data_IF_332610226344
#
_entry.id   IF_332610226344
#
_cell.length_a   1.000
_cell.length_b   1.000
_cell.length_c   1.000
_cell.angle_alpha   90.00
_cell.angle_beta   90.00
_cell.angle_gamma   90.00
#
_symmetry.space_group_name_H-M   'P 1'
#
loop_
_entity.id
_entity.type
_entity.pdbx_description
1 polymer ?
#
# COMPACT_ATOMS: atom_id res chain seq x y z
N UNK A 1 2.96 -1.08 -40.85
CA UNK A 1 3.31 0.43 -40.48
C UNK A 1 2.83 0.83 -38.78
N UNK A 2 3.97 0.54 -38.54
CA UNK A 2 3.73 0.53 -36.52
C UNK A 2 4.09 2.15 -35.97
N UNK A 3 3.52 2.61 -35.66
CA UNK A 3 3.27 4.07 -35.11
C UNK A 3 4.28 3.83 -33.78
N UNK A 4 4.79 4.29 -33.29
CA UNK A 4 5.73 4.39 -31.91
C UNK A 4 5.23 5.36 -31.10
N UNK A 5 4.41 4.88 -29.98
CA UNK A 5 3.71 5.92 -28.68
C UNK A 5 5.38 5.90 -28.26
N UNK A 6 5.95 7.35 -28.55
CA UNK A 6 6.74 8.13 -27.35
C UNK A 6 6.33 8.27 -26.12
N UNK A 7 6.87 7.69 -25.26
CA UNK A 7 6.78 8.01 -23.80
C UNK A 7 7.85 8.92 -23.74
N UNK A 8 7.42 9.51 -23.30
CA UNK A 8 8.23 11.02 -22.98
C UNK A 8 8.62 11.25 -21.48
N UNK A 9 9.80 11.09 -21.37
CA UNK A 9 10.59 10.57 -19.81
C UNK A 9 11.47 12.33 -20.23
N UNK A 10 11.05 12.95 -19.09
CA UNK A 10 11.39 14.35 -18.73
C UNK A 10 12.81 14.16 -17.74
N UNK A 11 13.99 14.08 -18.15
CA UNK A 11 14.69 13.94 -17.16
C UNK A 11 15.48 15.65 -17.16
N UNK A 12 15.03 16.25 -15.95
CA UNK A 12 15.44 17.53 -15.29
C UNK A 12 17.28 17.65 -15.50
N UNK A 13 17.92 17.97 -16.37
CA UNK A 13 19.14 18.21 -15.77
C UNK A 13 19.32 19.67 -15.24
N UNK A 14 20.30 19.42 -13.67
CA UNK A 14 20.37 20.70 -13.00
C UNK A 14 21.82 21.18 -13.48
N UNK A 15 21.54 22.21 -14.93
CA UNK A 15 22.34 23.44 -14.96
C UNK A 15 22.33 24.47 -13.27
N UNK A 16 23.76 24.36 -12.67
CA UNK A 16 24.09 25.24 -11.70
C UNK A 16 24.08 26.34 -12.48
N UNK A 17 23.31 27.14 -11.90
CA UNK A 17 22.79 28.86 -12.10
C UNK A 17 22.79 29.41 -10.69
N UNK A 18 23.79 30.43 -10.39
CA UNK A 18 24.05 31.06 -9.26
C UNK A 18 23.18 32.26 -9.14
N UNK A 19 21.62 32.20 -8.49
CA UNK A 19 20.84 32.81 -8.11
C UNK A 19 21.35 33.74 -6.95
N UNK A 20 20.77 34.78 -6.69
CA UNK A 20 20.95 35.72 -5.40
C UNK A 20 19.74 35.43 -4.92
N UNK A 21 20.07 35.15 -3.42
CA UNK A 21 19.57 34.48 -2.15
C UNK A 21 18.32 36.13 -1.94
N UNK A 22 16.81 36.04 -1.98
CA UNK A 22 16.33 36.17 -1.67
C UNK A 22 16.16 36.39 -0.10
N UNK A 23 16.80 37.41 1.37
CA UNK A 23 16.04 37.39 2.89
C UNK A 23 14.53 37.43 2.31
N UNK A 24 14.02 36.70 3.10
CA UNK A 24 12.78 36.88 3.64
C UNK A 24 12.33 35.47 4.25
N UNK A 25 12.26 35.44 5.39
CA UNK A 25 11.80 34.74 6.83
C UNK A 25 10.04 35.21 6.53
N UNK A 26 9.54 34.10 5.81
CA UNK A 26 8.43 33.61 5.96
C UNK A 26 7.76 32.82 6.83
N UNK A 27 7.40 33.50 7.83
CA UNK A 27 6.54 32.27 8.71
C UNK A 27 5.65 31.56 8.14
N UNK A 28 5.54 29.94 8.84
CA UNK A 28 4.72 29.15 7.98
C UNK A 28 3.47 29.61 7.77
N UNK A 29 2.75 29.86 6.16
CA UNK A 29 1.40 30.03 6.25
C UNK A 29 0.43 29.46 7.32
N UNK A 30 -0.37 30.20 8.04
CA UNK A 30 -1.16 29.78 8.85
C UNK A 30 -1.96 28.71 7.71
N UNK A 31 -2.49 27.02 8.13
CA UNK A 31 -2.80 26.28 7.37
C UNK A 31 -4.67 26.75 7.69
N UNK A 32 -5.22 26.85 5.91
CA UNK A 32 -6.37 26.99 5.68
C UNK A 32 -7.89 27.18 6.84
N UNK A 33 -8.35 27.64 7.13
CA UNK A 33 -9.29 27.97 8.32
C UNK A 33 -10.14 26.24 8.11
N UNK A 34 -10.70 25.91 6.89
CA UNK A 34 -11.50 24.53 6.61
C UNK A 34 -10.56 23.70 7.44
N UNK A 35 -9.11 23.43 6.47
CA UNK A 35 -8.13 22.40 7.50
C UNK A 35 -8.20 22.47 8.74
N UNK A 36 -8.37 23.51 9.35
CA UNK A 36 -8.31 23.65 10.90
C UNK A 36 -9.59 22.97 11.70
N UNK A 37 -10.82 23.30 10.96
CA UNK A 37 -12.19 23.40 11.32
C UNK A 37 -11.92 21.43 11.27
N UNK A 38 -11.87 20.85 9.65
CA UNK A 38 -11.76 19.75 9.83
C UNK A 38 -10.81 18.87 10.72
N UNK A 39 -9.95 19.33 11.26
CA UNK A 39 -9.21 18.12 12.30
C UNK A 39 -9.48 18.56 13.43
N UNK A 40 -9.98 19.91 13.50
CA UNK A 40 -10.66 20.25 15.00
C UNK A 40 -12.22 18.95 15.29
N UNK A 41 -12.57 19.11 14.30
CA UNK A 41 -14.14 17.77 14.32
C UNK A 41 -13.89 16.33 14.40
N UNK A 42 -13.07 16.26 13.49
CA UNK A 42 -12.41 14.58 13.88
C UNK A 42 -11.34 15.19 14.55
N UNK A 43 -10.80 15.33 15.35
CA UNK A 43 -10.18 15.33 16.53
C UNK A 43 -8.42 14.49 15.98
N UNK A 44 -8.00 15.18 15.14
CA UNK A 44 -7.05 14.98 14.19
C UNK A 44 -5.95 15.45 15.00
N UNK A 45 -5.08 15.00 15.46
CA UNK A 45 -3.02 15.80 16.01
C UNK A 45 -2.69 16.81 15.11
N UNK A 46 -2.58 17.62 15.37
CA UNK A 46 -1.48 18.68 14.74
C UNK A 46 -0.93 18.12 13.38
N UNK A 47 -1.16 19.04 12.22
CA UNK A 47 -0.58 18.90 10.76
C UNK A 47 1.18 18.47 11.08
N UNK A 48 1.49 17.82 10.86
CA UNK A 48 3.34 17.85 10.42
C UNK A 48 3.32 19.14 9.40
N UNK A 49 4.25 19.81 9.24
CA UNK A 49 4.56 20.68 8.27
C UNK A 49 4.49 20.09 6.62
N UNK A 50 4.03 20.60 6.14
CA UNK A 50 4.33 19.92 4.90
C UNK A 50 5.93 19.89 4.44
N UNK A 51 6.43 18.94 3.12
CA UNK A 51 7.46 18.98 2.73
C UNK A 51 7.39 20.00 2.01
N UNK A 52 8.44 20.64 1.75
CA UNK A 52 9.03 21.75 1.24
C UNK A 52 8.99 22.00 -0.56
N UNK A 53 8.80 20.34 -1.08
CA UNK A 53 8.95 20.23 -2.36
C UNK A 53 7.65 19.78 -2.90
N UNK A 54 6.41 19.67 -2.36
CA UNK A 54 5.29 19.67 -2.40
C UNK A 54 4.61 20.32 -2.97
N UNK A 55 4.42 22.00 -2.66
CA UNK A 55 4.05 23.30 -3.50
C UNK A 55 5.06 23.24 -5.21
N UNK A 56 6.18 22.67 -5.05
CA UNK A 56 6.64 22.58 -6.77
C UNK A 56 6.70 21.33 -7.26
N UNK A 57 5.89 20.40 -6.58
CA UNK A 57 4.91 19.33 -7.66
C UNK A 57 3.89 19.25 -7.86
N UNK A 58 2.77 20.52 -6.92
CA UNK A 58 1.52 20.30 -7.84
C UNK A 58 1.29 21.44 -8.47
N UNK A 59 2.66 22.80 -8.74
CA UNK A 59 2.43 23.62 -9.64
C UNK A 59 3.12 22.86 -10.98
N UNK A 60 4.11 22.17 -10.97
CA UNK A 60 4.34 21.36 -12.03
C UNK A 60 3.24 20.53 -12.86
N UNK A 61 2.99 19.43 -11.95
CA UNK A 61 1.84 19.23 -12.37
C UNK A 61 0.49 19.50 -12.93
N UNK A 62 0.08 20.45 -12.13
CA UNK A 62 -0.92 21.81 -12.55
C UNK A 62 -0.99 22.23 -14.12
N UNK A 63 0.74 22.52 -14.63
CA UNK A 63 0.55 23.34 -15.45
C UNK A 63 0.92 22.02 -16.76
N UNK A 64 1.73 20.47 -16.42
CA UNK A 64 1.39 19.89 -17.52
C UNK A 64 -0.10 18.81 -17.65
N UNK A 65 -0.50 19.08 -16.63
CA UNK A 65 -1.82 18.27 -16.53
C UNK A 65 -2.83 19.60 -17.64
N UNK A 66 -3.00 20.82 -17.35
CA UNK A 66 -3.47 21.76 -18.07
C UNK A 66 -3.19 22.03 -19.21
N UNK A 67 -1.78 22.09 -19.68
CA UNK A 67 -1.25 22.86 -20.82
C UNK A 67 -0.38 21.42 -21.70
N UNK A 68 0.09 20.29 -21.61
CA UNK A 68 0.93 19.81 -21.90
C UNK A 68 0.15 18.51 -22.03
N UNK A 69 -0.42 17.93 -21.60
CA UNK A 69 -1.30 17.00 -21.55
C UNK A 69 -1.97 16.36 -22.55
N UNK A 70 -2.01 15.29 -23.07
CA UNK A 70 -3.01 15.15 -24.41
C UNK A 70 -4.34 15.17 -24.46
N UNK A 71 -4.70 15.10 -23.24
CA UNK A 71 -5.97 15.76 -23.25
C UNK A 71 -5.79 16.94 -22.49
N UNK A 72 -5.67 17.72 -22.39
CA UNK A 72 -5.11 19.43 -21.64
C UNK A 72 -6.60 19.79 -21.12
N UNK A 73 -6.97 19.72 -19.74
CA UNK A 73 -8.17 20.60 -19.16
C UNK A 73 -7.85 21.52 -18.20
N UNK A 74 -8.58 22.42 -18.26
CA UNK A 74 -8.65 23.43 -17.16
C UNK A 74 -9.05 22.45 -15.61
N UNK A 75 -7.83 22.25 -14.51
CA UNK A 75 -8.19 21.94 -13.50
C UNK A 75 -9.28 22.56 -12.69
N UNK A 76 -10.31 22.58 -12.55
CA UNK A 76 -11.63 23.08 -11.78
C UNK A 76 -13.10 22.38 -10.94
N UNK A 77 -12.98 23.08 -10.23
CA UNK A 77 -14.18 22.42 -9.13
C UNK A 77 -14.56 20.62 -9.55
N UNK A 78 -14.91 20.61 -10.98
CA UNK A 78 -15.40 19.29 -11.81
C UNK A 78 -14.68 18.32 -11.44
N UNK A 79 -13.25 18.57 -12.02
CA UNK A 79 -12.35 17.64 -11.99
C UNK A 79 -12.00 17.23 -10.47
N UNK A 80 -11.83 18.64 -9.35
CA UNK A 80 -11.42 18.33 -8.30
C UNK A 80 -12.85 17.56 -7.97
N UNK A 81 -14.29 17.53 -8.21
CA UNK A 81 -14.95 16.65 -7.43
C UNK A 81 -14.49 14.50 -8.01
N UNK A 82 -14.19 15.09 -9.28
CA UNK A 82 -14.09 13.50 -9.78
C UNK A 82 -12.57 12.69 -9.14
N UNK A 83 -11.74 13.77 -8.83
CA UNK A 83 -10.25 13.49 -8.32
C UNK A 83 -10.44 13.55 -6.65
N UNK A 84 -11.63 14.11 -6.32
CA UNK A 84 -11.67 13.51 -4.79
C UNK A 84 -12.46 12.04 -4.74
N UNK A 85 -12.92 11.34 -5.58
CA UNK A 85 -13.66 10.47 -5.33
C UNK A 85 -12.38 9.05 -5.57
N UNK A 86 -11.15 9.76 -6.26
CA UNK A 86 -9.87 8.34 -6.96
C UNK A 86 -9.05 8.32 -6.04
N UNK A 87 -9.35 9.87 -5.16
CA UNK A 87 -8.53 9.93 -4.07
C UNK A 87 -9.14 9.11 -2.64
N UNK A 88 -10.12 8.84 -2.68
CA UNK A 88 -10.94 8.49 -1.88
C UNK A 88 -10.48 6.59 -1.86
N UNK A 89 -10.88 6.45 -2.92
CA UNK A 89 -10.14 4.78 -3.68
C UNK A 89 -9.02 4.18 -3.74
N UNK A 90 -7.98 5.33 -3.47
CA UNK A 90 -7.09 5.15 -3.44
C UNK A 90 -6.62 5.52 -2.03
N UNK A 91 -7.53 5.70 -0.48
CA UNK A 91 -6.83 5.78 0.46
C UNK A 91 -7.52 4.00 1.23
N UNK A 92 -8.71 4.64 0.63
CA UNK A 92 -9.41 2.71 1.39
C UNK A 92 -9.88 2.48 0.01
N UNK A 93 -9.16 1.73 -0.69
CA UNK A 93 -9.81 1.00 -1.48
C UNK A 93 -10.32 -0.38 -1.18
N UNK A 94 -10.53 -0.78 -0.22
CA UNK A 94 -11.03 -1.66 0.36
C UNK A 94 -12.25 -1.40 1.01
N UNK A 95 -12.86 -0.06 1.68
CA UNK A 95 -13.44 0.61 2.41
C UNK A 95 -13.70 -0.23 3.79
N UNK A 96 -11.89 -0.34 4.57
CA UNK A 96 -12.05 -1.25 5.80
C UNK A 96 -11.74 0.03 6.54
N UNK A 97 -11.44 0.87 6.16
CA UNK A 97 -10.72 1.27 7.63
C UNK A 97 -11.70 3.00 7.94
N UNK A 98 -11.89 3.72 6.60
CA UNK A 98 -12.53 5.14 6.57
C UNK A 98 -14.24 4.77 7.31
N UNK A 99 -15.08 5.48 8.27
CA UNK A 99 -16.50 5.78 8.59
C UNK A 99 -17.00 6.71 7.36
N UNK A 100 -18.40 6.67 6.79
CA UNK A 100 -19.14 6.92 6.21
C UNK A 100 -18.79 9.10 6.60
N UNK A 101 -18.70 9.30 8.26
CA UNK A 101 -18.85 10.05 8.81
C UNK A 101 -17.63 11.09 8.71
N UNK A 102 -16.49 10.09 8.56
CA UNK A 102 -15.09 10.94 8.26
C UNK A 102 -14.88 11.70 6.74
N UNK A 103 -15.33 10.57 5.62
CA UNK A 103 -15.57 10.87 4.30
C UNK A 103 -16.54 11.95 4.21
N UNK A 104 -17.96 11.62 4.89
CA UNK A 104 -18.44 13.29 4.65
C UNK A 104 -18.09 14.62 5.50
N UNK A 105 -17.03 13.90 5.67
CA UNK A 105 -16.28 15.49 6.41
C UNK A 105 -15.07 15.69 5.68
N UNK A 106 -14.53 15.12 4.87
CA UNK A 106 -13.93 15.07 4.22
C UNK A 106 -14.01 15.42 2.79
N UNK A 107 -15.13 15.16 2.48
CA UNK A 107 -16.16 15.97 1.26
C UNK A 107 -16.70 16.57 0.97
N UNK A 108 -16.31 17.74 2.03
CA UNK A 108 -16.87 18.88 2.00
C UNK A 108 -16.03 20.43 1.52
N UNK A 109 -14.68 19.45 1.10
CA UNK A 109 -13.45 20.13 0.59
C UNK A 109 -13.06 19.51 -0.88
N UNK A 110 -14.09 19.08 -1.21
CA UNK A 110 -13.40 18.09 -2.62
C UNK A 110 -13.85 19.00 -3.96
N UNK A 111 -14.40 20.07 -3.85
CA UNK A 111 -14.70 21.11 -5.12
C UNK A 111 -13.33 21.88 -4.92
N UNK A 112 -12.28 21.60 -3.53
CA UNK A 112 -11.46 22.91 -4.09
C UNK A 112 -9.85 22.33 -3.97
N UNK A 113 -10.06 21.37 -4.46
CA UNK A 113 -8.53 20.31 -4.64
C UNK A 113 -7.85 21.14 -5.78
N UNK A 114 -8.30 21.94 -6.92
CA UNK A 114 -7.82 22.65 -7.96
C UNK A 114 -6.83 23.82 -7.07
N UNK A 115 -7.88 24.36 -6.22
CA UNK A 115 -7.38 25.85 -5.22
C UNK A 115 -6.23 25.40 -4.81
N UNK A 116 -6.08 24.32 -3.85
CA UNK A 116 -4.74 23.62 -3.30
C UNK A 116 -3.87 23.09 -4.45
N UNK A 117 -4.19 22.36 -5.65
CA UNK A 117 -3.04 22.09 -6.20
C UNK A 117 -2.37 23.67 -6.94
N UNK A 118 -2.97 24.98 -7.27
CA UNK A 118 -2.82 25.94 -7.79
C UNK A 118 -2.11 26.91 -6.79
N UNK A 119 -2.17 26.64 -5.10
CA UNK A 119 -2.11 27.49 -3.97
C UNK A 119 -0.49 26.55 -3.94
N UNK A 120 -0.39 25.64 -4.53
CA UNK A 120 0.76 24.26 -3.71
C UNK A 120 0.41 24.05 -2.27
N UNK A 121 -0.67 23.74 -2.21
CA UNK A 121 -0.90 23.50 -0.13
C UNK A 121 -2.24 22.44 -0.58
N UNK A 122 -1.50 21.28 0.17
CA UNK A 122 -2.28 20.26 -0.13
C UNK A 122 -2.76 19.54 1.25
N UNK A 123 -3.38 20.65 1.48
CA UNK A 123 -3.75 20.06 3.04
C UNK A 123 -5.05 19.73 2.84
N UNK A 124 -5.99 18.68 2.09
CA UNK A 124 -6.86 17.68 2.04
C UNK A 124 -6.07 16.39 1.90
N UNK A 125 -5.20 16.29 1.27
CA UNK A 125 -4.00 14.99 1.10
C UNK A 125 -3.76 14.69 2.83
N UNK A 126 -2.87 15.93 3.17
CA UNK A 126 -2.19 15.67 4.81
C UNK A 126 -3.57 15.62 5.60
N UNK A 127 -4.44 16.01 5.83
CA UNK A 127 -5.84 15.83 6.19
C UNK A 127 -6.42 14.02 5.75
N UNK A 128 -6.55 13.78 5.02
CA UNK A 128 -6.93 12.22 4.62
C UNK A 128 -6.05 11.41 5.16
N UNK A 129 -4.65 12.12 4.97
CA UNK A 129 -3.54 10.61 5.46
C UNK A 129 -3.83 10.70 6.85
N UNK A 130 -3.89 11.73 7.33
CA UNK A 130 -3.58 11.90 8.73
C UNK A 130 -5.11 11.07 9.71
N UNK A 131 -6.82 11.00 8.64
CA UNK A 131 -7.87 10.41 9.02
C UNK A 131 -7.38 8.93 8.96
N UNK A 132 -6.69 8.77 7.85
CA UNK A 132 -6.36 6.97 7.64
C UNK A 132 -5.28 6.62 8.67
N UNK A 133 -4.00 6.90 9.21
CA UNK A 133 -3.38 7.01 10.11
C UNK A 133 -3.97 6.71 11.34
N UNK A 134 -5.08 7.56 11.63
CA UNK A 134 -5.58 7.63 13.48
C UNK A 134 -6.61 6.24 13.06
N UNK A 135 -7.74 6.12 11.81
CA UNK A 135 -8.26 4.71 11.74
C UNK A 135 -7.38 3.31 11.85
N UNK A 136 -6.69 3.44 10.79
CA UNK A 136 -5.68 2.04 11.17
C UNK A 136 -5.11 2.08 12.28
N UNK A 137 -4.84 2.63 13.47
CA UNK A 137 -4.57 1.91 14.41
C UNK A 137 -5.84 1.64 15.08
N UNK A 138 -6.48 2.10 15.31
CA UNK A 138 -8.14 1.70 16.12
C UNK A 138 -8.49 0.54 15.12
N UNK A 139 -8.23 0.11 13.74
CA UNK A 139 -8.48 -0.85 12.76
C UNK A 139 -7.32 -1.70 13.56
N UNK A 140 -6.27 -2.11 13.75
CA UNK A 140 -5.19 -2.31 13.85
C UNK A 140 -5.35 -3.19 16.12
N UNK A 141 -6.12 -2.47 16.43
CA UNK A 141 -6.18 -2.75 18.03
C UNK A 141 -7.54 -4.20 17.72
N UNK A 142 -8.33 -3.73 17.17
CA UNK A 142 -9.62 -3.99 17.17
C UNK A 142 -9.36 -5.81 16.32
N UNK A 143 -8.58 -5.47 15.35
CA UNK A 143 -8.48 -6.65 14.88
C UNK A 143 -7.81 -8.37 15.26
N UNK A 144 -6.22 -7.68 16.33
CA UNK A 144 -5.74 -7.93 17.35
C UNK A 144 -6.84 -8.67 18.24
N UNK A 145 -7.61 -8.01 18.87
CA UNK A 145 -8.87 -8.32 19.88
C UNK A 145 -9.65 -9.20 19.13
N UNK A 146 -10.18 -9.76 17.56
CA UNK A 146 -10.74 -10.29 17.01
C UNK A 146 -10.16 -11.65 16.80
N UNK A 147 -8.58 -12.00 16.70
CA UNK A 147 -7.97 -12.61 16.48
C UNK A 147 -7.23 -13.78 17.84
N UNK A 148 -7.25 -12.81 19.09
CA UNK A 148 -7.85 -13.19 20.20
C UNK A 148 -8.42 -14.68 20.22
N UNK A 149 -9.28 -14.69 19.89
CA UNK A 149 -10.60 -15.43 20.35
C UNK A 149 -11.08 -16.65 18.94
N UNK A 150 -11.40 -16.99 18.83
CA UNK A 150 -12.25 -18.58 18.03
C UNK A 150 -13.21 -18.18 17.13
N UNK A 151 -13.45 -17.68 16.22
CA UNK A 151 -14.74 -17.91 15.29
C UNK A 151 -15.34 -19.07 15.39
N UNK A 152 -16.57 -18.36 15.29
CA UNK A 152 -17.86 -19.56 14.98
C UNK A 152 -18.10 -19.84 13.71
N UNK A 153 -17.78 -20.92 13.38
CA UNK A 153 -18.02 -21.26 12.21
C UNK A 153 -19.26 -22.29 11.77
N UNK A 154 -20.47 -22.46 12.94
CA UNK A 154 -21.72 -23.07 12.52
C UNK A 154 -22.85 -22.09 12.11
N UNK A 155 -22.12 -20.34 12.02
CA UNK A 155 -23.07 -19.41 11.48
C UNK A 155 -23.16 -19.15 9.65
N UNK A 156 -24.10 -19.70 9.37
CA UNK A 156 -23.76 -19.22 7.96
C UNK A 156 -23.92 -17.70 7.57
N UNK A 157 -22.79 -17.05 7.16
CA UNK A 157 -23.05 -15.60 6.87
C UNK A 157 -22.77 -15.37 5.13
N UNK A 158 -22.40 -14.34 4.42
CA UNK A 158 -22.10 -14.16 3.55
C UNK A 158 -21.06 -12.82 3.78
N UNK A 159 -20.22 -12.35 2.68
CA UNK A 159 -19.18 -10.98 2.73
C UNK A 159 -18.85 -10.74 1.41
N UNK A 160 -19.36 -9.34 1.14
CA UNK A 160 -19.42 -8.93 -0.37
C UNK A 160 -18.07 -8.83 -0.30
N UNK A 161 -17.36 -9.07 -1.21
CA UNK A 161 -15.53 -8.94 -2.05
C UNK A 161 -15.68 -7.91 -3.20
N UNK A 162 -16.20 -7.51 -3.89
CA UNK A 162 -16.49 -6.88 -5.16
C UNK A 162 -15.88 -5.23 -4.02
N UNK A 163 -15.00 -4.46 -4.15
CA UNK A 163 -15.01 -3.20 -3.77
C UNK A 163 -15.66 -2.43 -4.11
N UNK A 164 -16.29 -2.19 -5.81
CA UNK A 164 -17.20 -1.41 -6.64
C UNK A 164 -18.50 -1.69 -5.52
N UNK A 165 -19.39 -2.45 -4.99
CA UNK A 165 -20.42 -2.77 -4.47
C UNK A 165 -20.50 -2.38 -2.83
N UNK A 166 -18.74 -1.94 -2.54
CA UNK A 166 -18.78 -1.64 -0.75
C UNK A 166 -19.03 -0.04 -0.59
N UNK A 167 -20.24 0.19 0.14
CA UNK A 167 -19.76 1.67 0.62
C UNK A 167 -19.45 1.92 1.79
N UNK A 168 -18.55 2.81 2.27
CA UNK A 168 -17.75 3.24 3.21
C UNK A 168 -18.88 2.64 4.98
N UNK A 169 -18.08 1.51 5.64
CA UNK A 169 -19.12 1.68 6.71
C UNK A 169 -19.90 2.86 7.66
N UNK A 170 -21.06 2.75 8.15
CA UNK A 170 -21.94 3.76 8.84
C UNK A 170 -21.16 3.95 9.85
N UNK A 171 -20.50 3.40 10.52
CA UNK A 171 -20.57 2.99 12.30
C UNK A 171 -19.15 2.17 12.06
N UNK A 172 -18.82 2.35 13.53
CA UNK A 172 -17.60 1.54 13.93
C UNK A 172 -18.05 -0.30 14.23
N UNK A 173 -19.58 -0.59 14.64
CA UNK A 173 -19.99 -1.72 14.33
C UNK A 173 -20.55 -2.42 13.24
N UNK A 174 -20.66 -1.68 12.08
CA UNK A 174 -20.71 -2.03 10.86
C UNK A 174 -19.29 -2.53 10.31
N UNK A 175 -18.32 -1.73 10.83
CA UNK A 175 -16.88 -1.90 10.34
C UNK A 175 -16.37 -3.13 11.00
N UNK A 176 -16.79 -3.07 12.30
CA UNK A 176 -16.19 -4.19 13.22
C UNK A 176 -17.06 -5.74 12.58
N UNK A 177 -18.07 -5.97 12.09
CA UNK A 177 -18.58 -7.21 11.41
C UNK A 177 -18.58 -7.08 10.47
N UNK A 178 -17.87 -6.28 9.46
CA UNK A 178 -17.44 -6.29 8.20
C UNK A 178 -15.90 -7.14 8.24
N UNK A 179 -15.02 -6.21 9.22
CA UNK A 179 -13.65 -7.13 9.65
C UNK A 179 -13.69 -8.25 10.15
N UNK A 180 -14.72 -8.72 11.02
CA UNK A 180 -14.83 -10.23 11.85
C UNK A 180 -15.14 -10.75 10.74
N UNK A 181 -15.98 -10.80 9.64
CA UNK A 181 -16.49 -11.98 8.25
C UNK A 181 -14.88 -12.04 7.49
N UNK A 182 -14.50 -10.84 7.40
CA UNK A 182 -12.98 -11.04 6.92
C UNK A 182 -12.15 -11.52 7.15
N UNK A 183 -12.02 -11.57 8.17
CA UNK A 183 -10.82 -12.65 9.50
C UNK A 183 -11.38 -14.06 9.35
N UNK A 184 -12.60 -14.15 9.80
CA UNK A 184 -13.39 -15.13 9.38
C UNK A 184 -13.09 -16.36 8.01
N UNK A 185 -13.23 -15.78 7.22
CA UNK A 185 -13.13 -16.17 5.83
C UNK A 185 -11.76 -16.38 5.64
N UNK A 186 -10.35 -15.48 6.01
CA UNK A 186 -9.36 -15.77 5.85
C UNK A 186 -8.59 -16.65 6.74
N UNK A 187 -9.24 -17.20 8.27
CA UNK A 187 -8.95 -18.20 8.68
C UNK A 187 -9.34 -19.51 8.36
N UNK A 188 -10.44 -19.68 7.61
CA UNK A 188 -10.92 -20.87 6.97
C UNK A 188 -10.48 -21.18 6.12
N UNK A 189 -9.88 -20.25 4.92
CA UNK A 189 -9.11 -20.43 4.04
C UNK A 189 -7.44 -20.93 4.21
N UNK A 190 -7.12 -20.65 5.54
CA UNK A 190 -6.20 -21.06 5.95
C UNK A 190 -6.20 -22.44 6.27
N UNK A 191 -7.26 -22.76 7.12
CA UNK A 191 -7.71 -24.46 7.55
C UNK A 191 -7.89 -24.99 6.08
N UNK A 192 -8.67 -24.92 5.13
CA UNK A 192 -8.39 -25.48 3.94
C UNK A 192 -7.44 -25.95 3.22
N UNK A 193 -6.51 -25.12 3.36
CA UNK A 193 -4.95 -25.08 2.44
C UNK A 193 -4.44 -26.06 3.49
N UNK A 194 -4.33 -25.84 4.82
CA UNK A 194 -3.72 -26.89 5.65
C UNK A 194 -4.15 -28.67 5.70
N UNK A 195 -5.75 -28.48 5.28
CA UNK A 195 -6.07 -29.84 4.98
C UNK A 195 -5.46 -30.48 3.67
N UNK A 196 -5.62 -29.54 2.68
CA UNK A 196 -4.91 -30.18 1.38
C UNK A 196 -3.76 -30.23 1.16
N UNK A 197 -2.61 -29.83 2.65
CA UNK A 197 -1.27 -30.27 2.27
C UNK A 197 -1.16 -31.64 3.13
N UNK A 198 -2.02 -31.30 4.25
CA UNK A 198 -1.95 -32.85 4.76
C UNK A 198 -2.31 -34.20 3.89
N UNK A 199 -3.26 -33.88 3.33
CA UNK A 199 -3.91 -34.82 2.49
C UNK A 199 -2.80 -34.95 1.25
N UNK A 200 -2.44 -34.09 0.87
CA UNK A 200 -1.23 -34.36 -0.41
C UNK A 200 -0.26 -35.28 0.17
N UNK A 201 0.52 -34.37 1.53
CA UNK A 201 1.41 -35.13 2.32
C UNK A 201 1.19 -36.41 2.70
N UNK A 202 -0.07 -37.21 2.54
CA UNK A 202 -0.24 -38.60 2.82
C UNK A 202 -0.02 -39.81 1.72
N UNK A 203 -0.94 -38.60 0.79
CA UNK A 203 -1.10 -39.30 -1.09
C UNK A 203 0.62 -39.78 -1.07
N UNK A 204 1.55 -38.70 -0.99
CA UNK A 204 2.95 -38.99 -1.49
C UNK A 204 3.79 -40.18 -0.84
N UNK A 205 3.34 -39.90 0.71
CA UNK A 205 3.85 -41.03 1.51
C UNK A 205 3.56 -42.71 1.43
N UNK A 206 1.89 -42.56 0.94
CA UNK A 206 1.44 -43.30 0.10
C UNK A 206 1.85 -44.20 -1.16
N UNK A 207 2.38 -43.37 -2.03
CA UNK A 207 2.62 -43.29 -3.60
C UNK A 207 4.24 -43.77 -2.95
N UNK A 208 5.05 -43.16 -2.04
CA UNK A 208 6.66 -43.07 -2.13
C UNK A 208 6.57 -44.68 -1.59
N UNK A 209 5.96 -45.37 -0.83
CA UNK A 209 5.77 -46.87 0.12
C UNK A 209 6.24 -47.59 -1.36
N UNK A 210 5.37 -47.75 -2.42
CA UNK A 210 5.50 -48.46 -3.75
C UNK A 210 6.26 -48.50 -4.61
N UNK A 211 7.30 -47.47 -4.93
CA UNK A 211 8.35 -46.72 -5.15
C UNK A 211 9.89 -46.77 -4.81
N UNK A 212 9.90 -47.51 -3.40
CA UNK A 212 10.90 -47.03 -2.61
C UNK A 212 12.05 -49.06 -3.20
N UNK A 213 11.62 -48.69 -4.61
CA UNK A 213 13.06 -49.97 -5.11
C UNK A 213 13.64 -48.92 -5.86
N UNK A 214 13.76 -48.35 -6.31
CA UNK A 214 14.61 -47.17 -7.46
C UNK A 214 14.65 -45.99 -7.19
N UNK A 215 15.18 -45.22 -6.20
CA UNK A 215 15.80 -43.77 -6.84
C UNK A 215 17.01 -43.62 -5.73
N UNK A 216 17.90 -42.85 -7.00
CA UNK A 216 19.54 -42.39 -5.97
C UNK A 216 18.72 -41.07 -5.26
N UNK A 217 19.39 -40.41 -3.94
CA UNK A 217 19.11 -39.46 -3.80
C UNK A 217 19.52 -38.00 -4.26
N UNK A 218 18.47 -37.03 -4.52
CA UNK A 218 18.72 -36.21 -5.00
C UNK A 218 18.26 -34.96 -4.11
N UNK A 219 19.32 -33.93 -3.33
CA UNK A 219 19.24 -33.72 -2.49
C UNK A 219 18.38 -32.36 -2.78
N UNK A 220 17.25 -32.50 -2.98
CA UNK A 220 16.28 -30.50 -2.63
C UNK A 220 15.99 -30.44 -1.21
N UNK A 221 16.63 -28.83 -0.64
CA UNK A 221 16.25 -28.73 0.15
C UNK A 221 15.58 -28.42 1.19
N UNK A 222 14.90 -29.57 2.41
CA UNK A 222 14.42 -29.75 2.93
C UNK A 222 13.68 -28.45 3.89
N UNK A 223 12.85 -27.86 3.78
CA UNK A 223 12.15 -26.89 3.99
C UNK A 223 11.00 -27.82 4.97
N UNK A 224 11.52 -28.17 6.66
CA UNK A 224 10.74 -28.51 7.34
C UNK A 224 9.30 -28.49 7.28
N UNK A 225 8.27 -28.47 6.80
CA UNK A 225 7.24 -28.17 6.92
C UNK A 225 6.35 -29.10 8.12
N UNK A 226 5.93 -28.21 9.40
CA UNK A 226 5.71 -29.07 10.12
C UNK A 226 4.37 -28.95 9.78
N UNK A 227 3.68 -30.66 10.22
CA UNK A 227 2.95 -31.26 9.67
C UNK A 227 1.69 -30.21 10.33
N UNK A 228 0.51 -30.12 9.71
CA UNK A 228 -0.68 -29.52 10.31
C UNK A 228 -1.27 -30.04 11.23
N UNK A 229 -2.07 -29.25 12.44
CA UNK A 229 -2.40 -30.07 13.44
C UNK A 229 -3.69 -30.59 12.84
N UNK A 230 -4.09 -32.20 13.92
CA UNK A 230 -4.76 -33.01 13.36
C UNK A 230 -6.57 -32.69 13.37
N UNK A 231 -6.48 -31.90 14.57
CA UNK A 231 -8.27 -31.25 14.79
C UNK A 231 -8.23 -30.06 14.68
N UNK A 232 -9.55 -29.91 14.16
CA UNK A 232 -10.17 -28.62 13.51
C UNK A 232 -9.80 -27.45 14.16
N UNK A 233 -10.12 -27.19 15.40
CA UNK A 233 -9.49 -26.19 16.60
C UNK A 233 -8.30 -25.96 16.68
N UNK A 234 -7.66 -27.37 16.59
CA UNK A 234 -5.69 -26.96 16.15
C UNK A 234 -5.53 -26.36 15.01
N UNK A 235 -5.72 -26.77 14.14
CA UNK A 235 -6.01 -26.00 12.86
C UNK A 235 -6.26 -24.37 12.89
N UNK A 236 -7.63 -24.32 13.49
CA UNK A 236 -8.23 -23.11 13.34
C UNK A 236 -7.32 -22.56 14.51
N UNK A 237 -7.13 -22.23 15.52
CA UNK A 237 -5.90 -21.75 15.97
C UNK A 237 -4.69 -21.21 15.65
N UNK A 238 -3.76 -22.24 14.83
CA UNK A 238 -3.23 -21.91 14.19
C UNK A 238 -3.10 -20.95 13.18
N UNK A 239 -3.96 -21.02 12.63
CA UNK A 239 -4.24 -20.36 11.36
C UNK A 239 -4.80 -19.15 11.93
N UNK A 240 -5.15 -18.20 13.14
CA UNK A 240 -5.72 -17.12 13.30
C UNK A 240 -4.47 -16.82 14.16
N UNK A 241 -3.28 -17.84 14.98
CA UNK A 241 -2.01 -17.19 14.99
C UNK A 241 -1.01 -16.44 14.19
N UNK A 242 -1.10 -17.65 13.52
CA UNK A 242 -0.26 -16.71 11.94
C UNK A 242 -0.83 -15.98 11.06
N UNK A 243 -2.36 -16.03 11.28
CA UNK A 243 -2.87 -14.41 10.88
C UNK A 243 -2.58 -13.33 11.25
N UNK A 244 -2.65 -13.45 13.01
CA UNK A 244 -2.79 -12.60 14.22
C UNK A 244 -1.05 -11.72 13.39
N UNK A 245 -0.09 -12.64 13.26
CA UNK A 245 1.33 -12.32 13.09
C UNK A 245 1.61 -11.37 11.77
N UNK A 246 0.45 -11.72 10.90
CA UNK A 246 0.90 -11.29 9.18
C UNK A 246 -0.09 -9.76 9.42
N UNK A 247 -1.01 -9.44 9.79
CA UNK A 247 -1.68 -8.39 10.13
C UNK A 247 -0.84 -7.29 10.80
N UNK A 248 0.00 -7.91 12.14
CA UNK A 248 0.57 -7.23 12.82
C UNK A 248 2.09 -6.43 11.62
N UNK A 249 2.50 -7.44 11.60
CA UNK A 249 3.76 -7.27 10.12
C UNK A 249 3.16 -6.03 9.09
N UNK A 250 1.74 -6.22 9.12
CA UNK A 250 0.99 -5.10 7.68
C UNK A 250 1.03 -4.36 8.60
N UNK A 251 0.56 -3.71 10.05
CA UNK A 251 -0.50 -2.79 10.07
C UNK A 251 1.36 -1.78 10.31
N UNK A 252 2.19 -2.61 11.41
CA UNK A 252 3.93 -2.35 11.31
C UNK A 252 4.04 -1.30 9.81
N UNK A 253 4.25 -1.96 8.79
CA UNK A 253 4.09 -1.02 7.39
C UNK A 253 3.59 0.05 6.93
N UNK A 254 2.13 -0.08 7.22
CA UNK A 254 1.15 0.85 7.49
C UNK A 254 2.09 2.26 7.94
N UNK A 255 1.86 1.82 9.29
CA UNK A 255 2.87 3.08 10.19
C UNK A 255 3.74 3.31 9.87
N UNK A 256 4.97 3.03 8.77
CA UNK A 256 5.88 3.97 8.30
C UNK A 256 5.35 5.20 7.42
N UNK A 257 5.59 6.18 7.36
CA UNK A 257 4.74 7.02 7.10
C UNK A 257 6.31 7.40 5.78
N UNK A 258 6.51 7.67 4.49
CA UNK A 258 7.13 7.77 3.52
C UNK A 258 6.70 9.22 2.98
N UNK A 259 8.18 9.91 3.33
CA UNK A 259 7.80 11.31 2.81
C UNK A 259 7.35 11.54 1.37
N UNK A 260 6.30 12.35 1.11
CA UNK A 260 5.55 12.51 -0.42
C UNK A 260 4.73 11.63 -0.38
N UNK A 261 4.63 11.00 0.31
CA UNK A 261 2.96 9.42 0.03
C UNK A 261 1.82 10.09 0.10
N UNK A 262 1.82 10.84 0.81
CA UNK A 262 0.49 11.95 0.77
C UNK A 262 -0.38 12.46 -0.66
N UNK A 263 1.30 13.21 -0.89
CA UNK A 263 1.14 14.42 -1.62
C UNK A 263 0.98 13.46 -3.37
N UNK A 264 1.48 12.41 -3.27
CA UNK A 264 1.81 11.53 -4.57
C UNK A 264 0.39 10.93 -4.64
N UNK A 265 -0.11 10.04 -3.39
CA UNK A 265 -1.59 9.59 -3.54
C UNK A 265 -2.35 10.65 -4.11
N UNK A 266 -2.53 11.68 -3.62
CA UNK A 266 -3.13 13.20 -3.94
C UNK A 266 -3.20 13.45 -4.88
N UNK A 267 -2.08 13.66 -5.43
CA UNK A 267 -1.81 14.16 -7.45
C UNK A 267 -2.09 12.91 -8.43
N UNK A 268 -1.86 11.56 -7.97
CA UNK A 268 -2.56 10.46 -8.88
C UNK A 268 -3.63 10.02 -8.80
N UNK A 269 -4.09 10.69 -8.00
CA UNK A 269 -5.92 10.38 -7.98
C UNK A 269 -6.62 11.81 -9.07
N UNK A 270 -5.95 13.16 -8.67
CA UNK A 270 -5.88 14.33 -9.94
C UNK A 270 -5.54 13.61 -11.17
N UNK A 271 -4.62 13.32 -11.55
CA UNK A 271 -4.23 12.80 -12.60
C UNK A 271 -4.80 11.69 -13.30
N UNK A 272 -5.24 10.59 -12.68
CA UNK A 272 -6.18 9.55 -12.96
C UNK A 272 -7.44 10.01 -13.86
N UNK A 273 -7.87 11.67 -13.49
CA UNK A 273 -9.32 11.74 -14.08
C UNK A 273 -8.87 12.27 -15.37
N UNK A 274 -7.64 12.79 -15.95
CA UNK A 274 -7.46 13.25 -17.33
C UNK A 274 -7.14 12.27 -18.09
N UNK A 275 -6.30 11.06 -17.41
CA UNK A 275 -5.89 9.79 -17.63
C UNK A 275 -5.85 8.87 -16.96
N UNK A 276 -6.33 7.21 -17.29
CA UNK A 276 -5.67 6.42 -16.19
C UNK A 276 -4.14 5.99 -16.43
N UNK A 277 -3.57 6.46 -17.16
CA UNK A 277 -2.32 5.99 -17.55
C UNK A 277 -1.93 7.06 -17.39
N UNK A 278 -1.89 7.98 -17.19
CA UNK A 278 -0.95 8.93 -16.36
C UNK A 278 -0.60 9.43 -14.89
N UNK A 279 0.49 9.06 -14.85
CA UNK A 279 1.08 8.85 -13.15
C UNK A 279 2.12 9.79 -12.76
N UNK A 280 1.78 9.99 -12.13
CA UNK A 280 3.41 10.63 -11.02
C UNK A 280 3.75 9.65 -9.99
N UNK A 281 5.57 9.58 -10.40
CA UNK A 281 5.98 8.77 -9.90
C UNK A 281 7.09 9.95 -9.04
N UNK A 282 7.00 9.67 -7.83
CA UNK A 282 8.34 10.23 -7.01
C UNK A 282 9.51 9.74 -7.30
N UNK A 283 10.78 10.60 -6.88
CA UNK A 283 11.95 10.34 -7.51
C UNK A 283 12.47 8.88 -7.28
N UNK A 284 12.01 8.18 -6.08
CA UNK A 284 12.54 6.83 -5.83
C UNK A 284 11.77 5.85 -6.07
N UNK A 285 10.81 6.23 -6.74
CA UNK A 285 10.02 5.03 -7.30
C UNK A 285 10.56 5.12 -9.04
N UNK A 286 10.68 6.00 -9.46
CA UNK A 286 11.07 6.36 -10.49
C UNK A 286 12.53 5.43 -10.84
N UNK A 287 13.15 5.65 -10.18
CA UNK A 287 14.40 4.79 -10.22
C UNK A 287 13.86 2.74 -10.24
N UNK A 288 13.28 2.55 -9.42
CA UNK A 288 12.86 1.65 -9.94
C UNK A 288 12.04 1.08 -11.07
N UNK A 289 11.37 2.23 -11.40
CA UNK A 289 10.64 1.77 -12.78
C UNK A 289 11.77 1.53 -13.75
N UNK A 290 12.47 2.86 -13.52
CA UNK A 290 13.81 2.38 -14.48
C UNK A 290 14.55 1.17 -14.88
N UNK A 291 14.83 1.12 -14.04
CA UNK A 291 15.25 -0.80 -13.80
C UNK A 291 14.42 -1.72 -13.63
N UNK A 292 12.90 -1.45 -14.03
CA UNK A 292 12.36 -2.64 -14.73
C UNK A 292 12.02 -2.83 -15.59
N UNK A 293 11.91 -1.44 -16.01
CA UNK A 293 11.98 -1.25 -17.85
C UNK A 293 13.28 -1.37 -18.57
N UNK A 294 14.28 -1.14 -18.09
CA UNK A 294 15.83 -1.65 -18.25
C UNK A 294 16.08 -2.94 -18.53
N UNK A 295 15.52 -3.47 -17.73
CA UNK A 295 15.54 -4.95 -17.62
C UNK A 295 17.41 -5.02 -17.07
N UNK A 296 17.85 -4.68 -16.20
CA UNK A 296 19.37 -4.05 -16.10
C UNK A 296 19.38 -3.64 -14.79
N UNK A 297 19.55 -4.18 -13.76
CA UNK A 297 19.67 -4.48 -12.14
C UNK A 297 21.04 -4.24 -11.67
N UNK A 298 21.86 -3.08 -11.59
CA UNK A 298 22.76 -2.86 -10.70
C UNK A 298 22.70 -2.67 -9.27
N UNK A 299 23.72 -4.10 -8.30
CA UNK A 299 23.83 -4.14 -7.36
C UNK A 299 24.41 -5.86 -6.90
N UNK A 300 24.17 -5.52 -5.90
CA UNK A 300 25.35 -6.64 -4.77
C UNK A 300 25.33 -7.62 -5.30
N UNK A 301 24.21 -8.49 -6.22
CA UNK A 301 23.59 -9.83 -7.35
C UNK A 301 23.49 -10.59 -6.02
N UNK A 302 22.35 -10.39 -5.13
CA UNK A 302 21.71 -10.94 -3.60
C UNK A 302 20.59 -10.61 -3.79
N UNK A 303 19.56 -11.68 -3.66
CA UNK A 303 18.24 -11.57 -3.21
C UNK A 303 18.08 -11.37 -1.70
N UNK A 304 17.14 -10.39 -1.58
CA UNK A 304 17.03 -10.50 0.07
C UNK A 304 15.57 -10.71 0.06
N UNK A 305 15.49 -11.03 1.25
CA UNK A 305 13.76 -10.69 2.38
C UNK A 305 14.27 -10.27 3.29
N UNK A 306 13.08 -9.41 3.25
CA UNK A 306 12.78 -8.71 4.97
C UNK A 306 11.80 -9.74 5.94
N UNK A 307 12.55 -10.03 6.52
CA UNK A 307 11.74 -10.71 8.10
C UNK A 307 11.93 -10.10 8.84
N UNK A 308 10.69 -9.58 9.17
CA UNK A 308 9.97 -9.06 10.78
C UNK A 308 11.31 -7.33 11.40
N UNK A 309 12.28 -8.17 11.60
CA UNK A 309 13.38 -7.37 11.59
C UNK A 309 14.74 -7.74 11.22
N UNK A 310 14.98 -8.12 10.34
CA UNK A 310 16.33 -8.92 9.71
C UNK A 310 16.19 -8.76 8.01
N UNK A 311 17.02 -8.33 7.85
CA UNK A 311 17.27 -8.68 6.37
C UNK A 311 18.01 -9.71 6.13
N UNK A 312 17.39 -10.93 5.26
CA UNK A 312 18.39 -12.32 5.34
C UNK A 312 18.67 -12.38 3.55
N UNK A 313 19.85 -13.16 3.37
CA UNK A 313 19.90 -13.44 2.07
C UNK A 313 18.97 -14.60 1.52
N UNK A 314 18.22 -14.25 0.33
CA UNK A 314 17.49 -15.82 0.37
C UNK A 314 18.38 -16.48 -0.64
N UNK A 315 19.10 -15.79 -1.56
CA UNK A 315 19.90 -16.28 -3.05
C UNK A 315 20.58 -15.46 -3.21
N UNK A 316 22.25 -16.07 -3.96
CA UNK A 316 22.77 -15.16 -4.49
C UNK A 316 22.97 -14.99 -5.82
N UNK A 317 22.98 -14.34 -6.35
CA UNK A 317 22.81 -14.70 -7.97
C UNK A 317 24.04 -15.05 -8.70
N UNK A 318 24.35 -16.02 -9.44
CA UNK A 318 25.00 -16.03 -10.10
C UNK A 318 25.83 -15.99 -11.03
N UNK A 319 26.68 -15.35 -10.80
CA UNK A 319 27.94 -14.15 -11.92
C UNK A 319 27.64 -12.80 -11.44
N UNK A 320 26.89 -12.59 -10.41
CA UNK A 320 26.69 -11.58 -9.31
C UNK A 320 28.07 -11.04 -8.80
N UNK A 321 27.97 -9.75 -8.13
CA UNK A 321 29.19 -9.41 -7.42
C UNK A 321 29.53 -10.23 -6.00
N UNK A 322 28.61 -10.50 -5.15
CA UNK A 322 28.62 -11.21 -4.41
C UNK A 322 28.82 -12.50 -4.77
N UNK A 323 28.53 -13.16 -5.49
CA UNK A 323 28.54 -14.46 -6.43
C UNK A 323 30.29 -14.54 -6.22
N UNK A 324 30.92 -13.78 -6.94
CA UNK A 324 31.88 -13.74 -7.36
C UNK A 324 33.25 -13.16 -6.08
N UNK A 325 32.61 -12.55 -5.36
CA UNK A 325 33.12 -12.24 -3.97
C UNK A 325 33.37 -13.59 -2.98
N UNK A 326 32.06 -14.29 -3.18
CA UNK A 326 32.28 -15.45 -2.62
C UNK A 326 32.19 -15.68 -0.67
N UNK A 327 31.70 -14.03 -0.29
CA UNK A 327 31.18 -14.23 1.58
C UNK A 327 30.17 -13.40 1.52
N UNK A 328 29.04 -13.98 0.93
CA UNK A 328 27.84 -13.52 1.39
C UNK A 328 27.34 -15.18 1.03
N UNK A 329 26.92 -15.82 1.61
CA UNK A 329 25.98 -16.95 1.27
C UNK A 329 24.38 -17.30 1.19
N UNK A 330 23.12 -17.98 0.67
CA UNK A 330 22.38 -18.23 1.30
C UNK A 330 21.93 -18.70 2.98
N UNK A 331 21.27 -17.52 3.10
CA UNK A 331 20.78 -17.36 4.84
C UNK A 331 21.20 -16.48 5.91
N UNK A 332 22.52 -15.89 5.04
CA UNK A 332 22.89 -14.53 5.78
C UNK A 332 22.42 -13.84 6.18
#
# INVERSE_FOLDING_TARGET
MLRHASLLVLSFGVACGRAPTPKGTSAPAAAPIAEQAIREELRLPKAQPADPREARIAAAISELLEREHVRPHVLDDEISRKAFENYLEALDPGKLFLLKSEVDVLSRDAARIDDEMHAGDLALAHTGAAVLAEEQKKVASMVAEMLSTPFDFTVDESLETDPKKLSFPANEEARRDRWRKSLKQQVLERIERMEETAKAAEKLKAEGEKDKAKAVEEEAPKVAIEPPPPTFEGREKKAREDLAKDYEGRFLRLSKVEPLEAAETFVNAIAGVYDPHTLYLAPEQQENFDIQISGSLEGIGAVLTEDAHYISVREVVPGGAAWREGQLEAGD
#
